data_IF_878710706230
#
_entry.id   IF_878710706230
#
_cell.length_a   1.000
_cell.length_b   1.000
_cell.length_c   1.000
_cell.angle_alpha   90.00
_cell.angle_beta   90.00
_cell.angle_gamma   90.00
#
_symmetry.space_group_name_H-M   'P 1'
#
loop_
_entity.id
_entity.type
_entity.pdbx_description
1 polymer ?
#
# COMPACT_ATOMS: atom_id res chain seq x y z
N UNK A 1 -9.34 29.49 29.26
CA UNK A 1 -8.58 30.72 28.51
C UNK A 1 -9.04 30.92 26.99
N UNK A 2 -8.92 31.83 26.22
CA UNK A 2 -9.79 32.42 25.33
C UNK A 2 -8.87 31.28 24.42
N UNK A 3 -9.84 30.45 22.76
CA UNK A 3 -8.88 29.77 22.39
C UNK A 3 -8.30 30.75 20.96
N UNK A 4 -7.53 30.03 20.72
CA UNK A 4 -5.86 30.11 20.27
C UNK A 4 -5.79 29.59 18.96
N UNK A 5 -5.50 30.30 17.52
CA UNK A 5 -4.77 29.33 16.60
C UNK A 5 -3.40 29.74 16.90
N UNK A 6 -2.63 28.98 16.38
CA UNK A 6 -1.17 28.78 15.92
C UNK A 6 -0.84 27.92 15.17
N UNK A 7 -0.37 29.37 14.10
CA UNK A 7 0.08 28.94 12.52
C UNK A 7 1.14 29.37 12.07
N UNK A 8 2.06 27.96 11.73
CA UNK A 8 3.46 28.54 11.28
C UNK A 8 3.63 28.77 9.55
N UNK A 9 3.56 29.85 9.22
CA UNK A 9 3.59 31.29 8.49
C UNK A 9 4.10 30.69 6.94
N UNK A 10 5.44 29.81 7.38
CA UNK A 10 6.40 29.84 6.10
C UNK A 10 6.17 28.99 5.18
N UNK A 11 5.68 28.70 4.07
CA UNK A 11 5.35 27.52 3.14
C UNK A 11 6.23 26.40 3.66
N UNK A 12 6.04 25.09 2.72
CA UNK A 12 6.23 23.98 3.08
C UNK A 12 7.90 23.76 2.14
N UNK A 13 8.10 24.62 1.61
CA UNK A 13 9.44 24.74 0.56
C UNK A 13 9.26 26.11 0.09
N UNK A 14 10.95 26.58 -0.26
CA UNK A 14 11.27 28.02 -0.69
C UNK A 14 10.50 28.65 -1.46
N UNK A 15 9.28 27.90 -2.50
CA UNK A 15 8.91 28.28 -3.70
C UNK A 15 6.88 28.35 -3.47
N UNK A 16 7.05 27.74 -2.34
CA UNK A 16 5.60 27.74 -1.25
C UNK A 16 5.12 29.12 -1.02
N UNK A 17 3.81 29.50 -1.43
CA UNK A 17 3.20 30.51 -0.78
C UNK A 17 3.44 30.39 0.87
N UNK A 18 3.24 31.52 1.35
CA UNK A 18 3.45 31.76 2.86
C UNK A 18 1.60 31.50 3.33
N UNK A 19 1.52 30.87 4.33
CA UNK A 19 -0.10 30.15 4.63
C UNK A 19 -1.05 31.49 5.11
N UNK A 20 -0.06 32.69 5.29
CA UNK A 20 -1.58 34.17 5.45
C UNK A 20 -1.90 34.39 4.11
N UNK A 21 -1.05 34.42 2.91
CA UNK A 21 -1.79 34.42 1.19
C UNK A 21 -2.55 34.05 1.44
N UNK A 22 -2.98 32.70 1.55
CA UNK A 22 -4.38 31.92 1.48
C UNK A 22 -5.29 31.80 2.40
N UNK A 23 -5.07 31.01 3.39
CA UNK A 23 -5.20 31.00 4.97
C UNK A 23 -6.27 32.16 5.58
N UNK A 24 -7.52 32.58 5.23
CA UNK A 24 -8.46 34.06 5.79
C UNK A 24 -8.86 33.46 6.97
N UNK A 25 -9.58 34.71 7.30
CA UNK A 25 -10.56 34.98 8.31
C UNK A 25 -11.73 34.07 8.42
N UNK A 26 -12.07 33.94 7.05
CA UNK A 26 -13.29 33.40 6.83
C UNK A 26 -13.31 31.63 6.98
N UNK A 27 -12.13 30.82 6.52
CA UNK A 27 -11.85 30.03 7.11
C UNK A 27 -11.19 29.34 8.52
N UNK A 28 -11.30 30.34 9.24
CA UNK A 28 -10.40 30.32 10.97
C UNK A 28 -11.77 30.43 11.39
N UNK A 29 -12.44 31.32 10.96
CA UNK A 29 -14.34 31.67 11.90
C UNK A 29 -14.87 30.14 11.22
N UNK A 30 -15.01 29.52 9.70
CA UNK A 30 -15.62 28.44 9.85
C UNK A 30 -15.04 27.22 11.37
N UNK A 31 -13.77 27.50 10.61
CA UNK A 31 -13.08 26.25 11.50
C UNK A 31 -13.79 25.86 13.02
N UNK A 32 -13.25 27.31 13.57
CA UNK A 32 -13.78 27.50 14.70
C UNK A 32 -15.62 27.24 15.34
N UNK A 33 -16.04 27.75 14.07
CA UNK A 33 -17.77 27.72 14.65
C UNK A 33 -17.87 25.99 14.30
N UNK A 34 -17.48 25.19 13.21
CA UNK A 34 -17.19 23.62 13.75
C UNK A 34 -16.79 23.00 14.60
N UNK A 35 -15.87 23.49 15.33
CA UNK A 35 -14.98 22.73 16.01
C UNK A 35 -15.89 23.28 17.84
N UNK A 36 -15.91 24.69 18.07
CA UNK A 36 -16.58 24.96 19.15
C UNK A 36 -17.57 25.80 19.02
N UNK A 37 -18.64 25.95 18.11
CA UNK A 37 -19.97 26.48 18.04
C UNK A 37 -19.91 27.87 18.56
N UNK A 38 -18.60 28.49 18.14
CA UNK A 38 -18.03 30.20 18.20
C UNK A 38 -17.50 30.46 17.30
N UNK A 39 -17.85 31.71 16.92
CA UNK A 39 -16.23 32.88 16.20
C UNK A 39 -15.09 33.45 17.37
N UNK A 40 -15.10 32.97 18.30
CA UNK A 40 -14.15 33.97 19.48
C UNK A 40 -12.87 32.82 19.78
N UNK A 41 -11.93 34.15 18.78
CA UNK A 41 -10.63 33.37 19.29
C UNK A 41 -9.15 34.43 19.03
N UNK A 42 -8.24 34.00 19.39
CA UNK A 42 -6.90 34.93 18.99
C UNK A 42 -6.04 33.68 18.19
N UNK A 43 -5.26 34.79 17.19
CA UNK A 43 -4.08 34.13 16.58
C UNK A 43 -3.07 34.65 16.63
N UNK A 44 -2.44 33.41 16.72
CA UNK A 44 -0.53 33.64 17.02
C UNK A 44 -0.01 32.97 15.80
N UNK A 45 1.03 33.77 14.69
CA UNK A 45 1.82 33.70 13.57
C UNK A 45 3.21 33.24 14.27
N UNK A 46 3.72 31.89 13.98
CA UNK A 46 5.35 31.49 13.80
C UNK A 46 5.85 31.60 12.54
N UNK A 47 6.83 32.22 12.60
CA UNK A 47 8.43 32.69 11.60
C UNK A 47 8.62 30.83 11.71
N UNK A 48 8.04 30.00 11.45
CA UNK A 48 8.20 29.03 10.91
C UNK A 48 8.02 27.95 9.76
N UNK A 49 8.53 27.09 9.52
CA UNK A 49 8.26 26.08 7.93
C UNK A 49 6.60 25.14 8.33
N UNK A 50 6.10 25.73 7.38
CA UNK A 50 4.29 24.57 7.76
C UNK A 50 5.13 23.16 7.70
N UNK A 51 4.18 22.32 8.21
CA UNK A 51 4.42 20.98 8.06
C UNK A 51 3.04 20.25 8.31
N UNK A 52 3.27 19.35 6.85
CA UNK A 52 2.35 18.45 6.84
C UNK A 52 0.49 19.47 6.80
N UNK A 53 0.82 20.70 6.37
CA UNK A 53 -0.44 21.92 6.01
C UNK A 53 -1.32 21.79 7.39
N UNK A 54 -0.39 21.50 8.35
CA UNK A 54 -1.16 21.38 9.73
C UNK A 54 -1.03 23.02 10.53
N UNK A 55 -2.26 23.14 10.89
CA UNK A 55 -2.65 24.23 12.10
C UNK A 55 -2.78 23.63 13.49
N UNK A 56 -3.26 24.64 14.08
CA UNK A 56 -3.30 24.19 15.52
C UNK A 56 -4.79 25.10 16.19
N UNK A 57 -5.38 24.63 16.63
CA UNK A 57 -6.87 25.50 17.46
C UNK A 57 -6.46 25.01 18.99
N UNK A 58 -5.80 25.95 20.40
CA UNK A 58 -5.62 25.55 21.33
C UNK A 58 -7.00 26.53 22.34
N UNK A 59 -7.11 25.28 23.08
CA UNK A 59 -8.38 25.53 24.13
C UNK A 59 -7.75 25.70 25.40
N UNK A 60 -8.93 25.64 26.36
CA UNK A 60 -7.52 25.37 27.68
C UNK A 60 -7.83 23.71 28.56
N UNK A 61 -8.36 22.96 27.61
CA UNK A 61 -8.57 21.49 27.65
C UNK A 61 -8.23 20.44 26.32
N UNK A 62 -8.23 21.23 24.94
CA UNK A 62 -7.75 20.87 24.11
C UNK A 62 -6.91 21.29 22.91
N UNK A 63 -6.02 20.19 22.32
CA UNK A 63 -5.76 20.80 21.22
C UNK A 63 -6.02 20.03 19.84
N UNK A 64 -6.96 21.09 19.16
CA UNK A 64 -7.08 20.35 17.64
C UNK A 64 -5.71 21.15 17.03
N UNK A 65 -5.46 19.58 16.29
CA UNK A 65 -4.77 19.47 15.09
C UNK A 65 -5.31 19.52 14.03
N UNK A 66 -5.46 20.48 13.09
CA UNK A 66 -6.07 20.26 11.82
C UNK A 66 -5.36 20.79 10.65
N UNK A 67 -5.55 19.50 9.69
CA UNK A 67 -4.52 19.35 8.76
C UNK A 67 -5.85 20.25 7.28
N UNK A 68 -5.01 20.46 6.52
CA UNK A 68 -5.09 21.79 5.73
C UNK A 68 -5.23 20.57 4.24
N UNK A 69 -6.50 20.87 3.59
CA UNK A 69 -6.26 20.50 1.91
C UNK A 69 -4.96 21.76 1.57
N UNK A 70 -4.83 20.66 0.01
CA UNK A 70 -4.83 21.72 -0.67
C UNK A 70 -5.34 22.82 -1.24
N UNK A 71 -4.98 24.26 -1.85
CA UNK A 71 -5.55 25.25 -2.21
C UNK A 71 -5.63 25.47 -3.58
N UNK A 72 -6.33 26.56 -4.28
CA UNK A 72 -6.28 27.00 -5.37
C UNK A 72 -6.04 25.34 -6.65
N UNK A 73 -5.97 25.54 -7.40
CA UNK A 73 -5.53 24.35 -8.68
C UNK A 73 -4.81 23.04 -8.22
N UNK A 74 -5.75 21.73 -8.52
CA UNK A 74 -5.27 20.46 -8.17
C UNK A 74 -4.53 20.84 -9.38
N UNK A 75 -3.42 20.44 -9.01
CA UNK A 75 -2.33 20.30 -10.21
C UNK A 75 -2.00 18.37 -10.22
N UNK A 76 -2.05 17.66 -9.63
CA UNK A 76 -2.03 16.22 -9.45
C UNK A 76 -2.90 15.41 -8.60
N UNK A 77 -3.31 14.20 -8.24
CA UNK A 77 -3.92 13.71 -7.73
C UNK A 77 -3.35 13.51 -5.82
N UNK A 78 -2.17 13.12 -5.70
CA UNK A 78 -1.36 12.57 -4.73
C UNK A 78 -1.57 13.87 -3.70
N UNK A 79 -1.03 15.07 -4.51
CA UNK A 79 -1.06 16.35 -3.69
C UNK A 79 -1.79 16.36 -2.18
N UNK A 80 -3.00 16.23 -2.65
CA UNK A 80 -4.06 16.27 -1.47
C UNK A 80 -4.01 15.21 -0.11
N UNK A 81 -3.25 14.09 -0.77
CA UNK A 81 -3.34 13.11 0.81
C UNK A 81 -2.00 12.96 0.94
N UNK A 82 -0.85 13.42 0.55
CA UNK A 82 0.63 13.69 0.58
C UNK A 82 0.65 14.07 2.03
N UNK A 83 -0.20 15.24 2.63
CA UNK A 83 0.01 16.04 3.38
C UNK A 83 0.13 15.20 4.98
N UNK A 84 -1.10 14.29 4.76
CA UNK A 84 -2.28 13.88 5.96
C UNK A 84 -1.05 12.84 6.52
N UNK A 85 -0.51 11.80 6.23
CA UNK A 85 0.50 10.99 6.78
C UNK A 85 1.58 11.68 7.62
N UNK A 86 2.14 12.68 7.35
CA UNK A 86 2.88 13.47 7.68
C UNK A 86 1.84 14.83 8.60
N UNK A 87 0.97 14.70 9.19
CA UNK A 87 0.55 16.03 9.75
C UNK A 87 -0.10 14.80 11.08
N UNK A 88 -0.58 14.14 10.45
CA UNK A 88 -0.91 12.38 11.51
C UNK A 88 0.57 12.11 12.37
N UNK A 89 1.75 11.90 11.59
CA UNK A 89 2.76 11.80 12.34
C UNK A 89 3.03 12.88 13.58
N UNK A 90 2.93 13.72 12.70
CA UNK A 90 3.18 14.45 14.39
C UNK A 90 2.08 14.22 15.54
N UNK A 91 0.62 14.53 15.42
CA UNK A 91 -0.45 14.36 15.81
C UNK A 91 -0.38 12.76 16.88
N UNK A 92 0.19 11.90 16.40
CA UNK A 92 0.58 10.72 16.77
C UNK A 92 1.93 10.43 17.74
N UNK A 93 3.17 11.21 17.83
CA UNK A 93 3.74 11.55 18.43
C UNK A 93 4.01 12.08 19.91
N UNK A 94 2.93 13.83 19.24
CA UNK A 94 2.43 14.31 20.28
C UNK A 94 1.47 13.76 21.63
N UNK A 95 0.34 12.82 20.89
CA UNK A 95 -0.54 12.29 21.40
C UNK A 95 0.32 10.97 22.01
N UNK A 96 1.30 9.96 21.95
CA UNK A 96 2.10 9.67 22.62
C UNK A 96 3.08 9.66 23.55
N UNK A 97 3.85 11.44 23.52
CA UNK A 97 4.09 12.05 25.09
C UNK A 97 3.34 12.31 25.72
N UNK A 98 2.45 12.75 25.45
CA UNK A 98 1.05 13.56 25.95
C UNK A 98 0.56 12.34 27.15
N UNK A 99 0.63 11.21 26.63
CA UNK A 99 -0.09 9.75 27.48
C UNK A 99 1.03 9.74 28.38
N UNK A 100 2.33 9.61 28.23
CA UNK A 100 3.33 9.17 28.93
C UNK A 100 3.74 10.37 30.09
N UNK A 101 3.50 11.18 29.81
CA UNK A 101 3.51 12.50 30.67
C UNK A 101 2.32 11.82 32.23
N UNK A 102 3.06 12.21 33.20
CA UNK A 102 1.90 12.72 34.71
C UNK A 102 1.62 13.89 34.81
N UNK A 103 1.76 14.72 34.08
CA UNK A 103 1.16 16.11 34.64
C UNK A 103 -0.55 16.08 34.77
N UNK A 104 -0.60 16.73 35.95
CA UNK A 104 -2.27 16.69 36.11
C UNK A 104 -2.88 17.07 35.41
N UNK A 105 -2.81 18.57 34.23
CA UNK A 105 -3.38 19.13 33.28
C UNK A 105 -3.28 18.75 31.55
N UNK A 106 -3.19 17.62 31.53
CA UNK A 106 -3.45 17.14 30.40
C UNK A 106 -4.36 17.48 29.50
N UNK A 107 -3.99 18.34 28.16
CA UNK A 107 -5.01 18.43 27.01
C UNK A 107 -5.64 17.27 26.53
N UNK A 108 -6.80 17.14 25.79
CA UNK A 108 -6.82 16.28 24.75
C UNK A 108 -6.57 16.65 23.51
N UNK A 109 -6.11 15.69 22.51
CA UNK A 109 -5.21 15.85 21.51
C UNK A 109 -6.90 15.43 20.73
N UNK A 110 -7.02 16.26 19.74
CA UNK A 110 -8.02 16.09 18.47
C UNK A 110 -7.14 16.05 17.08
N UNK A 111 -7.61 14.95 16.35
CA UNK A 111 -7.40 15.27 14.62
C UNK A 111 -8.33 15.27 13.43
N UNK A 112 -8.03 16.40 13.31
CA UNK A 112 -9.26 16.95 12.02
C UNK A 112 -8.64 17.40 10.69
N UNK A 113 -9.29 17.02 9.02
CA UNK A 113 -9.27 17.70 8.47
C UNK A 113 -10.07 18.60 8.09
N UNK A 114 -9.61 19.74 7.30
CA UNK A 114 -10.10 20.53 6.44
C UNK A 114 -9.97 21.09 5.16
N UNK A 115 -11.26 21.22 4.31
CA UNK A 115 -10.95 21.45 2.65
C UNK A 115 -11.05 23.16 2.89
N UNK A 116 -9.62 23.39 2.55
CA UNK A 116 -9.60 24.68 1.76
C UNK A 116 -10.49 25.33 0.18
N UNK A 117 -10.68 26.16 -0.03
CA UNK A 117 -10.90 26.10 -1.55
C UNK A 117 -9.96 26.19 -2.72
N UNK A 118 -10.71 25.47 -3.75
CA UNK A 118 -10.03 24.58 -4.55
C UNK A 118 -10.59 24.75 -6.05
N UNK A 119 -10.02 24.37 -7.08
CA UNK A 119 -10.41 24.30 -8.45
C UNK A 119 -9.89 23.25 -8.86
N UNK A 120 -10.79 22.58 -9.50
CA UNK A 120 -10.38 21.01 -10.13
C UNK A 120 -11.19 19.69 -9.55
N UNK A 121 -10.96 18.38 -9.86
CA UNK A 121 -12.27 17.51 -9.72
C UNK A 121 -11.52 16.80 -8.13
N UNK A 122 -11.68 17.03 -7.35
CA UNK A 122 -12.03 16.17 -5.81
C UNK A 122 -12.31 15.21 -4.94
N UNK A 123 -13.04 14.56 -6.67
CA UNK A 123 -14.15 13.54 -6.22
C UNK A 123 -13.87 12.61 -7.08
N UNK A 124 -12.82 12.32 -7.46
CA UNK A 124 -11.93 11.08 -8.11
C UNK A 124 -12.21 9.60 -7.39
N UNK A 125 -11.93 8.36 -7.53
CA UNK A 125 -12.25 7.33 -7.45
C UNK A 125 -11.11 7.24 -6.58
N UNK A 126 -9.54 7.47 -6.77
CA UNK A 126 -8.27 7.63 -6.22
C UNK A 126 -8.30 8.52 -4.63
N UNK A 127 -9.41 10.04 -5.12
CA UNK A 127 -9.36 10.65 -4.00
C UNK A 127 -10.39 10.07 -2.67
N UNK A 128 -11.02 9.74 -3.17
CA UNK A 128 -12.27 9.46 -2.34
C UNK A 128 -12.04 7.99 -2.24
N UNK A 129 -11.19 7.41 -2.22
CA UNK A 129 -10.59 5.86 -1.51
C UNK A 129 -9.79 6.34 -0.28
N UNK A 130 -8.61 7.60 -0.42
CA UNK A 130 -8.00 8.05 0.51
C UNK A 130 -9.08 8.39 1.81
N UNK A 131 -9.70 9.52 1.16
CA UNK A 131 -11.03 9.57 2.13
C UNK A 131 -11.98 8.90 2.82
N UNK A 132 -12.21 7.66 2.47
CA UNK A 132 -12.63 6.32 3.39
C UNK A 132 -11.64 5.75 4.21
N UNK A 133 -10.11 5.86 3.78
CA UNK A 133 -9.19 5.52 4.70
C UNK A 133 -9.11 6.31 5.74
N UNK A 134 -8.56 7.62 5.61
CA UNK A 134 -9.23 8.60 6.68
C UNK A 134 -10.28 8.20 7.64
N UNK A 135 -11.86 8.36 7.17
CA UNK A 135 -12.68 8.43 8.17
C UNK A 135 -12.68 6.72 9.03
N UNK A 136 -11.93 5.55 8.07
CA UNK A 136 -11.76 4.42 8.59
C UNK A 136 -10.35 4.78 9.89
N UNK A 137 -9.36 5.22 9.92
CA UNK A 137 -8.62 5.81 10.88
C UNK A 137 -9.25 6.80 12.14
N UNK A 138 -10.90 7.09 12.02
CA UNK A 138 -11.21 8.07 12.93
C UNK A 138 -10.82 9.39 12.94
N UNK A 139 -10.63 9.65 11.74
CA UNK A 139 -10.25 10.98 11.19
C UNK A 139 -11.52 11.80 11.16
N UNK A 140 -11.89 13.11 11.28
CA UNK A 140 -13.03 13.79 11.69
C UNK A 140 -12.85 14.72 10.26
N UNK A 141 -13.44 14.77 9.07
CA UNK A 141 -13.74 15.92 8.06
C UNK A 141 -14.78 17.12 8.54
N UNK A 142 -14.04 18.02 8.63
CA UNK A 142 -14.70 19.22 9.73
C UNK A 142 -15.61 19.77 8.42
N UNK A 143 -15.37 20.35 7.32
CA UNK A 143 -16.21 20.78 5.94
C UNK A 143 -16.67 19.97 4.89
N UNK A 144 -16.89 18.43 4.85
CA UNK A 144 -17.17 17.54 3.87
C UNK A 144 -18.26 17.86 3.01
N UNK A 145 -18.97 18.48 3.53
CA UNK A 145 -20.06 19.44 2.85
C UNK A 145 -20.02 20.31 1.91
N UNK A 146 -18.44 21.24 1.95
CA UNK A 146 -17.64 21.72 1.07
C UNK A 146 -17.00 21.06 0.25
N UNK A 147 -16.01 20.46 0.84
CA UNK A 147 -15.18 19.98 -0.31
C UNK A 147 -15.96 18.94 -1.11
N UNK A 148 -16.87 18.39 -1.10
CA UNK A 148 -17.64 16.65 -1.30
C UNK A 148 -18.84 17.28 -1.58
N UNK A 149 -19.32 18.40 -2.28
CA UNK A 149 -20.94 18.60 -2.66
C UNK A 149 -21.87 17.65 -2.59
N UNK A 150 -22.44 17.43 -1.79
CA UNK A 150 -23.54 15.59 -2.36
C UNK A 150 -23.38 14.19 -2.39
N UNK A 151 -21.63 14.59 -1.38
CA UNK A 151 -21.52 13.28 -1.70
C UNK A 151 -21.55 12.93 -0.12
N UNK A 152 -21.51 11.42 -0.07
CA UNK A 152 -21.35 10.49 1.74
C UNK A 152 -19.69 10.42 1.55
N UNK A 153 -19.07 10.62 2.83
CA UNK A 153 -17.89 9.50 2.39
C UNK A 153 -18.41 8.45 3.76
N UNK A 154 -18.47 7.36 3.72
CA UNK A 154 -18.25 6.08 4.34
C UNK A 154 -16.93 5.88 4.37
N UNK A 155 -16.63 5.34 6.03
CA UNK A 155 -15.70 4.62 6.51
C UNK A 155 -15.52 2.83 5.32
N UNK A 156 -14.54 2.64 5.40
CA UNK A 156 -14.52 1.31 5.30
C UNK A 156 -14.91 0.37 6.29
N UNK A 157 -15.75 -0.92 5.84
CA UNK A 157 -16.03 -1.57 7.03
C UNK A 157 -15.24 -3.03 7.23
N UNK A 158 -14.67 -3.76 6.16
CA UNK A 158 -13.92 -4.44 5.88
C UNK A 158 -12.63 -4.30 5.26
N UNK A 159 -11.56 -5.68 5.47
CA UNK A 159 -10.48 -5.59 4.64
C UNK A 159 -10.86 -5.57 3.36
N UNK A 160 -11.71 -6.70 2.60
CA UNK A 160 -11.57 -7.22 2.05
C UNK A 160 -12.79 -6.52 1.20
N UNK A 161 -13.52 -5.56 1.71
CA UNK A 161 -13.59 -3.81 1.11
C UNK A 161 -12.44 -2.85 0.48
N UNK A 162 -11.75 -2.84 1.10
CA UNK A 162 -10.56 -2.13 1.13
C UNK A 162 -9.48 -2.81 -0.25
N UNK A 163 -9.35 -3.61 -0.35
CA UNK A 163 -8.62 -4.69 -1.43
C UNK A 163 -9.87 -4.66 -2.32
N UNK A 164 -10.56 -4.79 -2.70
CA UNK A 164 -11.29 -4.73 -3.88
C UNK A 164 -11.99 -3.18 -4.19
N UNK A 165 -12.33 -1.98 -3.68
CA UNK A 165 -11.80 -1.01 -4.00
C UNK A 165 -10.19 -0.29 -4.89
N UNK A 166 -9.50 -0.66 -3.53
CA UNK A 166 -8.33 -0.48 -4.56
C UNK A 166 -8.08 -1.24 -5.90
N UNK A 167 -8.45 -2.30 -6.10
CA UNK A 167 -8.09 -3.03 -7.36
C UNK A 167 -8.88 -2.52 -8.27
N UNK A 168 -10.07 -2.63 -8.24
CA UNK A 168 -11.14 -1.38 -9.28
C UNK A 168 -10.57 0.26 -9.68
N UNK A 169 -9.77 0.75 -8.85
CA UNK A 169 -9.04 1.75 -9.46
C UNK A 169 -8.10 1.78 -9.57
N UNK A 170 -7.89 0.50 -10.11
CA UNK A 170 -6.10 -0.12 -10.74
C UNK A 170 -6.39 0.11 -12.14
N UNK A 171 -7.66 -0.63 -13.12
CA UNK A 171 -7.52 -1.10 -13.80
C UNK A 171 -8.37 0.05 -15.00
N UNK A 172 -8.46 1.29 -14.16
CA UNK A 172 -8.16 2.61 -15.40
C UNK A 172 -6.47 3.18 -15.30
N UNK A 173 -5.66 2.84 -14.02
CA UNK A 173 -4.88 3.79 -13.94
C UNK A 173 -3.72 2.19 -14.19
N UNK A 174 -3.59 1.75 -14.99
CA UNK A 174 -2.15 0.81 -15.23
C UNK A 174 -0.53 1.22 -14.82
N UNK A 175 -0.64 2.90 -15.02
CA UNK A 175 0.43 3.51 -15.18
C UNK A 175 1.09 3.32 -13.81
N UNK A 176 0.66 3.86 -12.32
CA UNK A 176 1.18 3.73 -11.19
C UNK A 176 0.37 2.65 -9.74
N UNK A 177 0.90 1.72 -9.83
CA UNK A 177 0.25 0.67 -8.55
C UNK A 177 0.86 0.07 -7.36
N UNK A 178 0.78 1.43 -6.95
CA UNK A 178 1.81 1.47 -5.53
C UNK A 178 1.76 1.14 -4.56
N UNK A 179 0.42 0.27 -4.39
CA UNK A 179 0.53 -0.81 -2.82
C UNK A 179 0.01 -1.72 -3.03
N UNK A 180 -0.13 -3.25 -3.10
CA UNK A 180 -1.03 -4.56 -2.87
C UNK A 180 -1.32 -4.71 -1.46
N UNK A 181 -1.93 -5.34 -1.44
CA UNK A 181 -3.06 -6.18 -0.30
C UNK A 181 -3.13 -7.47 -0.37
N UNK A 182 -2.77 -8.29 0.51
CA UNK A 182 -3.17 -9.91 0.26
C UNK A 182 -3.91 -10.82 2.04
N UNK A 183 -4.78 -11.11 1.94
CA UNK A 183 -4.98 -11.88 2.94
C UNK A 183 -4.68 -13.71 3.25
N UNK A 184 -3.73 -13.69 3.41
CA UNK A 184 -3.09 -14.91 3.79
C UNK A 184 -3.69 -15.97 5.03
N UNK A 185 -4.74 -15.97 4.98
CA UNK A 185 -5.42 -16.57 6.26
C UNK A 185 -5.15 -16.03 7.63
N UNK A 186 -4.16 -15.85 8.25
CA UNK A 186 -3.87 -15.75 9.55
C UNK A 186 -3.37 -14.58 9.75
N UNK A 187 -2.76 -13.91 8.39
CA UNK A 187 -2.62 -12.56 8.48
C UNK A 187 -2.63 -11.17 6.90
N UNK A 188 -2.78 -10.17 7.40
CA UNK A 188 -2.43 -9.49 6.01
C UNK A 188 -0.99 -8.69 5.76
N UNK A 189 -1.05 -9.01 4.59
CA UNK A 189 0.26 -8.94 3.75
C UNK A 189 -0.41 -7.52 2.92
N UNK A 190 0.55 -6.56 3.11
CA UNK A 190 0.81 -5.12 2.18
C UNK A 190 2.18 -4.83 1.93
N UNK A 191 1.88 -4.80 0.74
CA UNK A 191 3.54 -4.82 -0.36
C UNK A 191 3.50 -3.18 -0.70
N UNK A 192 3.84 -2.65 -0.68
CA UNK A 192 3.85 -0.89 -0.08
C UNK A 192 5.21 -0.20 -0.88
N UNK A 193 5.39 0.92 -1.76
CA UNK A 193 6.51 1.85 -2.56
C UNK A 193 6.77 2.42 -1.57
N UNK A 194 8.15 2.66 -1.52
CA UNK A 194 9.28 3.10 -0.43
C UNK A 194 9.19 4.92 -0.61
N UNK A 195 9.07 5.44 -2.06
CA UNK A 195 9.47 6.69 -2.36
C UNK A 195 8.37 7.68 -2.53
N UNK A 196 8.24 8.76 -2.09
CA UNK A 196 7.56 10.22 -2.71
C UNK A 196 5.93 10.04 -1.89
N UNK A 197 5.38 10.10 -3.06
CA UNK A 197 3.81 9.53 -2.64
C UNK A 197 3.67 8.80 -2.26
N UNK A 198 4.00 7.66 -2.80
CA UNK A 198 3.54 6.32 -2.71
C UNK A 198 4.08 5.70 -1.32
N UNK A 199 5.22 6.65 -0.68
CA UNK A 199 4.73 5.78 0.66
C UNK A 199 4.08 6.76 1.37
N UNK A 200 3.60 8.12 1.12
CA UNK A 200 2.59 8.30 2.06
C UNK A 200 1.09 7.54 1.82
N UNK A 201 0.93 7.46 1.04
CA UNK A 201 -0.38 6.46 0.90
C UNK A 201 -0.13 4.97 1.37
N UNK A 202 1.25 4.66 1.00
CA UNK A 202 1.12 3.00 2.09
C UNK A 202 1.32 3.79 3.67
N UNK A 203 1.21 4.63 4.07
CA UNK A 203 1.62 5.10 5.28
C UNK A 203 0.08 4.73 5.70
N UNK A 204 -0.62 6.06 5.15
CA UNK A 204 -2.17 6.27 5.62
C UNK A 204 -2.81 4.22 5.37
N UNK A 205 -2.63 3.86 4.11
CA UNK A 205 -3.43 2.85 4.26
C UNK A 205 -3.11 1.42 4.99
N UNK A 206 -1.69 1.28 5.90
CA UNK A 206 -1.42 0.78 6.66
C UNK A 206 -2.45 1.19 7.80
N UNK A 207 -2.41 2.28 8.57
CA UNK A 207 -3.03 2.77 9.70
C UNK A 207 -4.94 2.44 9.35
N UNK A 208 -5.52 2.80 7.73
CA UNK A 208 -6.48 2.32 7.84
C UNK A 208 -6.96 0.58 8.26
N UNK A 209 -6.06 -0.42 7.40
CA UNK A 209 -6.50 -1.30 7.43
C UNK A 209 -5.86 -1.84 9.11
N UNK A 210 -4.89 -1.21 9.79
CA UNK A 210 -4.72 -1.54 11.30
C UNK A 210 -5.87 -1.03 12.01
N UNK A 211 -6.67 -0.13 11.76
CA UNK A 211 -7.68 0.24 12.64
C UNK A 211 -8.81 -0.72 12.11
N UNK A 212 -9.32 -1.72 10.99
CA UNK A 212 -10.25 -2.77 10.79
C UNK A 212 -9.87 -3.74 11.03
N UNK A 213 -8.85 -4.64 10.86
CA UNK A 213 -8.41 -6.13 10.89
C UNK A 213 -8.03 -6.42 12.39
N UNK A 214 -8.97 -7.70 13.11
CA UNK A 214 -8.59 -8.74 14.02
C UNK A 214 -6.96 -9.47 13.83
N UNK A 215 -6.25 -9.31 12.49
CA UNK A 215 -5.32 -10.06 12.37
C UNK A 215 -3.96 -9.43 12.75
N UNK A 216 -2.93 -10.30 12.87
CA UNK A 216 -1.51 -9.59 12.39
C UNK A 216 -1.31 -9.37 11.23
N UNK A 217 -0.38 -7.50 11.10
CA UNK A 217 -0.23 -7.04 9.47
C UNK A 217 1.15 -7.49 9.30
N UNK A 218 1.45 -7.50 7.93
CA UNK A 218 2.51 -7.41 7.65
C UNK A 218 2.82 -6.82 6.38
N UNK A 219 3.99 -5.47 6.64
CA UNK A 219 4.30 -4.96 5.98
C UNK A 219 5.74 -4.95 4.88
N UNK A 220 5.38 -5.54 3.92
CA UNK A 220 6.56 -5.58 2.79
C UNK A 220 6.90 -4.06 2.00
N UNK A 221 8.36 -3.85 2.19
CA UNK A 221 8.58 -2.24 1.44
C UNK A 221 9.42 -2.54 0.10
N UNK A 222 8.52 -2.16 -0.67
CA UNK A 222 9.39 -2.21 -2.33
C UNK A 222 10.01 -1.28 -2.50
N UNK A 223 11.02 -1.69 -2.67
CA UNK A 223 12.07 -0.77 -2.95
C UNK A 223 11.80 0.24 -4.51
N UNK A 224 12.22 1.29 -4.67
CA UNK A 224 11.69 2.53 -5.70
C UNK A 224 12.50 3.46 -6.01
N UNK A 225 12.86 3.90 -6.81
CA UNK A 225 14.25 5.07 -7.26
C UNK A 225 15.31 4.71 -6.03
N UNK A 226 15.75 5.57 -5.84
CA UNK A 226 16.98 5.54 -4.69
C UNK A 226 16.35 5.53 -3.44
N UNK A 227 15.00 5.10 -3.13
CA UNK A 227 14.41 4.86 -1.61
C UNK A 227 15.43 3.96 -1.06
N UNK A 228 15.65 3.84 -0.03
CA UNK A 228 16.33 2.37 0.69
C UNK A 228 14.85 2.05 1.74
N UNK A 229 13.68 2.52 2.70
CA UNK A 229 12.70 2.22 3.29
C UNK A 229 12.09 3.60 3.38
N UNK A 230 10.53 3.01 4.09
CA UNK A 230 9.98 3.76 4.23
C UNK A 230 10.76 5.22 5.89
N UNK A 231 10.34 6.43 5.58
CA UNK A 231 10.82 7.19 6.52
C UNK A 231 10.60 6.81 7.40
N UNK A 232 11.34 7.18 8.94
CA UNK A 232 11.39 6.65 10.56
C UNK A 232 10.10 7.36 10.94
N UNK A 233 10.05 8.69 10.49
CA UNK A 233 8.90 9.47 11.09
C UNK A 233 7.71 8.46 10.53
N UNK A 234 7.15 8.31 9.47
CA UNK A 234 6.30 7.16 9.03
C UNK A 234 6.16 6.05 9.64
N UNK A 235 7.25 5.27 9.89
CA UNK A 235 7.00 3.68 10.52
C UNK A 235 6.63 4.31 12.08
N UNK A 236 7.11 5.32 12.63
CA UNK A 236 6.92 5.51 14.13
C UNK A 236 5.08 5.92 13.92
N UNK A 237 5.20 6.73 13.07
CA UNK A 237 3.08 7.37 13.16
C UNK A 237 2.60 5.53 12.93
N UNK A 238 2.57 4.88 12.12
CA UNK A 238 2.07 3.52 11.85
C UNK A 238 2.44 2.76 13.40
N UNK A 239 3.38 2.38 13.90
CA UNK A 239 3.51 1.87 15.36
C UNK A 239 3.03 2.53 16.21
N UNK A 240 3.59 3.48 16.48
CA UNK A 240 2.52 4.61 17.21
C UNK A 240 1.02 4.42 16.74
N UNK A 241 0.05 4.70 16.38
CA UNK A 241 -1.14 3.99 15.84
C UNK A 241 -1.49 2.84 16.15
N UNK A 242 -0.80 1.55 15.98
CA UNK A 242 -1.70 0.53 16.65
C UNK A 242 -1.41 0.52 17.80
N UNK A 243 -0.23 0.70 18.23
CA UNK A 243 0.19 0.51 20.07
C UNK A 243 -0.74 1.54 21.04
N UNK A 244 -1.77 2.33 20.34
CA UNK A 244 -2.64 3.00 20.81
C UNK A 244 -3.93 2.32 20.48
N UNK A 245 -4.43 1.33 19.63
CA UNK A 245 -5.15 0.33 19.50
C UNK A 245 -5.66 -0.36 20.55
N UNK A 246 -7.24 -0.44 21.03
CA UNK A 246 -7.64 -1.36 22.46
C UNK A 246 -6.80 -2.75 22.17
N UNK A 247 -7.00 -2.96 21.24
CA UNK A 247 -6.31 -4.60 20.80
C UNK A 247 -4.98 -4.33 20.11
N UNK A 248 -4.31 -4.51 20.70
CA UNK A 248 -2.58 -5.13 20.31
C UNK A 248 -2.22 -5.42 19.66
N UNK A 249 -2.49 -5.43 18.00
CA UNK A 249 -2.27 -6.31 17.34
C UNK A 249 -0.78 -6.32 16.39
N UNK A 250 -0.02 -7.39 16.17
CA UNK A 250 1.15 -7.38 15.58
C UNK A 250 1.19 -6.73 14.57
N UNK A 251 2.32 -5.79 14.28
CA UNK A 251 2.30 -5.27 13.07
C UNK A 251 4.56 -5.57 12.35
N UNK A 252 4.31 -6.11 12.13
CA UNK A 252 5.44 -6.59 11.59
C UNK A 252 5.88 -5.45 10.18
N UNK A 253 7.33 -5.00 10.30
CA UNK A 253 8.09 -4.75 8.73
C UNK A 253 9.13 -5.20 8.71
N UNK A 254 8.75 -5.79 6.69
CA UNK A 254 9.48 -6.69 6.64
C UNK A 254 10.51 -5.81 5.68
N UNK A 255 11.59 -5.82 5.88
CA UNK A 255 12.64 -5.27 4.87
C UNK A 255 12.85 -5.88 3.29
N UNK A 256 12.60 -5.20 2.48
CA UNK A 256 13.17 -6.10 0.96
C UNK A 256 14.61 -6.68 0.74
N UNK A 257 15.37 -6.57 1.84
CA UNK A 257 16.33 -6.99 1.81
C UNK A 257 16.74 -8.65 1.34
N UNK A 258 17.42 -8.52 0.09
CA UNK A 258 17.95 -9.06 -0.69
C UNK A 258 19.26 -10.18 0.11
N UNK A 259 18.08 -11.10 -0.02
CA UNK A 259 18.53 -12.84 0.88
C UNK A 259 18.97 -13.40 -0.30
N UNK A 260 19.48 -13.31 -1.09
CA UNK A 260 20.16 -14.68 -1.33
C UNK A 260 21.21 -15.52 -0.18
N UNK A 261 21.30 -16.47 0.79
CA UNK A 261 21.73 -16.54 1.80
C UNK A 261 22.98 -16.91 1.15
N UNK A 262 24.28 -16.53 1.68
CA UNK A 262 25.64 -17.29 1.45
C UNK A 262 25.83 -18.70 1.38
N UNK A 263 26.71 -19.47 0.51
CA UNK A 263 26.46 -20.92 0.36
C UNK A 263 26.99 -21.37 1.03
N UNK A 264 26.11 -21.82 2.69
CA UNK A 264 26.20 -22.50 3.69
C UNK A 264 25.78 -22.92 4.36
N UNK A 265 24.32 -23.14 3.90
CA UNK A 265 23.40 -24.02 4.09
C UNK A 265 22.93 -25.14 3.56
N UNK A 266 23.01 -26.30 3.95
CA UNK A 266 23.10 -27.86 3.04
C UNK A 266 21.09 -27.52 3.09
N UNK A 267 20.46 -26.55 4.43
CA UNK A 267 18.86 -26.77 3.73
C UNK A 267 18.22 -25.49 3.15
N UNK A 268 18.02 -25.83 1.94
CA UNK A 268 17.23 -25.18 0.98
C UNK A 268 16.28 -24.60 2.04
N UNK A 269 16.24 -23.82 2.90
CA UNK A 269 15.12 -22.81 3.31
C UNK A 269 14.51 -21.96 1.68
N UNK A 270 13.22 -21.95 1.26
CA UNK A 270 12.68 -21.66 0.26
C UNK A 270 12.36 -20.07 0.10
N UNK A 271 13.31 -19.02 0.80
CA UNK A 271 13.03 -17.61 0.95
C UNK A 271 13.04 -17.06 -0.12
N UNK A 272 13.41 -17.75 -1.29
CA UNK A 272 13.55 -17.12 -2.58
C UNK A 272 12.05 -16.56 -3.22
N UNK A 273 11.14 -17.15 -2.68
CA UNK A 273 9.87 -15.71 -2.72
C UNK A 273 9.65 -14.28 -2.33
N UNK A 274 10.99 -13.81 -3.00
CA UNK A 274 11.05 -12.11 -2.67
C UNK A 274 9.99 -11.38 -3.02
N UNK A 275 9.69 -10.15 -1.81
CA UNK A 275 8.59 -10.10 -1.91
C UNK A 275 8.32 -9.01 -2.94
N UNK A 276 9.44 -8.78 -3.64
CA UNK A 276 9.30 -8.25 -5.09
C UNK A 276 8.94 -9.00 -6.26
N UNK A 277 8.93 -10.20 -6.04
CA UNK A 277 8.60 -11.23 -7.21
C UNK A 277 7.02 -11.16 -7.01
N UNK A 278 6.65 -11.18 -5.63
CA UNK A 278 4.76 -11.32 -5.38
C UNK A 278 4.55 -9.97 -5.69
N UNK A 279 4.89 -8.80 -5.16
CA UNK A 279 4.52 -7.91 -6.24
C UNK A 279 4.42 -7.63 -7.42
N UNK A 280 5.76 -7.63 -7.97
CA UNK A 280 5.74 -7.81 -9.62
C UNK A 280 4.65 -8.84 -10.28
N UNK A 281 4.27 -9.97 -9.29
CA UNK A 281 3.62 -10.94 -9.88
C UNK A 281 1.88 -10.01 -9.63
N UNK A 282 1.58 -9.72 -8.93
CA UNK A 282 0.07 -9.04 -8.31
C UNK A 282 0.44 -7.89 -9.12
N UNK A 283 1.11 -7.23 -9.66
CA UNK A 283 1.32 -6.09 -11.14
C UNK A 283 0.51 -6.53 -11.98
N UNK A 284 1.20 -7.83 -12.45
CA UNK A 284 0.79 -8.64 -13.65
C UNK A 284 -0.49 -8.71 -13.87
N UNK A 285 -0.67 -9.45 -12.55
CA UNK A 285 -2.27 -10.26 -12.41
C UNK A 285 -3.62 -9.19 -11.81
N UNK A 286 -3.31 -7.85 -11.89
CA UNK A 286 -4.44 -7.02 -11.66
C UNK A 286 -4.55 -6.63 -10.12
N UNK A 287 -3.25 -7.22 -9.22
CA UNK A 287 -3.48 -7.37 -7.87
C UNK A 287 -4.45 -8.43 -7.35
N UNK A 288 -4.87 -9.09 -8.01
CA UNK A 288 -5.46 -10.75 -7.06
C UNK A 288 -4.43 -12.07 -7.87
N UNK A 289 -4.70 -12.47 -6.36
CA UNK A 289 -3.97 -14.09 -6.41
C UNK A 289 -5.22 -14.72 -7.19
N UNK A 290 -4.94 -15.41 -8.16
CA UNK A 290 -5.51 -16.31 -9.03
C UNK A 290 -5.08 -17.15 -9.84
N UNK A 291 -5.22 -18.82 -9.55
CA UNK A 291 -5.10 -20.12 -9.99
C UNK A 291 -5.18 -20.08 -11.59
N UNK A 292 -4.47 -19.76 -11.91
CA UNK A 292 -4.71 -19.74 -13.44
C UNK A 292 -4.75 -21.28 -14.53
N UNK A 293 -5.40 -21.91 -13.60
CA UNK A 293 -5.69 -23.79 -13.66
C UNK A 293 -6.71 -23.76 -13.98
N UNK A 294 -7.51 -23.40 -12.41
CA UNK A 294 -9.00 -22.93 -11.85
C UNK A 294 -9.76 -22.18 -11.72
N UNK A 295 -8.80 -21.05 -11.54
CA UNK A 295 -9.56 -19.82 -11.49
C UNK A 295 -9.95 -19.73 -9.59
N UNK A 296 -9.45 -20.36 -9.11
CA UNK A 296 -9.31 -20.45 -7.02
C UNK A 296 -9.03 -19.05 -6.88
N UNK A 297 -9.81 -18.20 -6.24
CA UNK A 297 -9.12 -16.84 -5.85
C UNK A 297 -8.96 -16.55 -3.95
N UNK A 298 -8.64 -18.11 -3.83
CA UNK A 298 -8.62 -18.02 -1.88
C UNK A 298 -6.64 -17.60 -1.76
N UNK A 299 -6.78 -16.45 -1.40
CA UNK A 299 -5.07 -15.86 -1.40
C UNK A 299 -4.43 -17.01 -0.45
N UNK A 300 -4.62 -17.42 0.50
CA UNK A 300 -4.03 -18.27 1.43
C UNK A 300 -3.37 -19.67 0.78
N UNK A 301 -4.30 -19.65 -0.30
CA UNK A 301 -4.17 -21.37 -0.50
C UNK A 301 -3.50 -21.13 -2.21
N UNK A 302 -3.24 -19.75 -2.52
CA UNK A 302 -2.50 -19.66 -3.46
C UNK A 302 -1.18 -19.42 -3.55
N UNK A 303 0.19 -19.70 -4.72
CA UNK A 303 1.06 -19.82 -4.65
C UNK A 303 2.08 -19.37 -5.53
N UNK A 304 3.05 -18.36 -5.89
CA UNK A 304 3.74 -17.75 -7.21
C UNK A 304 4.52 -19.18 -7.40
N UNK A 305 4.04 -19.52 -8.10
CA UNK A 305 5.21 -20.46 -8.96
C UNK A 305 6.18 -19.66 -10.09
N UNK A 306 7.75 -19.99 -10.12
CA UNK A 306 8.49 -19.78 -10.83
C UNK A 306 8.32 -20.53 -12.07
N UNK A 307 8.31 -20.20 -13.65
CA UNK A 307 8.14 -20.44 -14.61
C UNK A 307 9.82 -21.44 -14.94
N UNK A 308 10.67 -20.49 -14.81
CA UNK A 308 11.87 -21.08 -15.01
C UNK A 308 12.39 -21.17 -13.98
N UNK A 309 12.83 -22.35 -13.19
CA UNK A 309 13.08 -21.96 -11.30
C UNK A 309 14.77 -21.22 -10.89
N UNK A 310 14.61 -21.00 -9.81
CA UNK A 310 15.24 -19.95 -9.19
C UNK A 310 16.50 -21.02 -8.87
N UNK A 311 16.46 -22.05 -8.63
CA UNK A 311 17.21 -22.98 -8.23
C UNK A 311 18.41 -23.52 -9.87
N UNK A 312 17.55 -23.28 -11.37
CA UNK A 312 18.27 -23.16 -12.49
C UNK A 312 18.92 -22.07 -12.59
N UNK A 313 18.40 -20.65 -12.27
CA UNK A 313 18.55 -19.56 -12.55
C UNK A 313 19.84 -19.57 -11.77
N UNK A 314 20.11 -19.78 -10.40
CA UNK A 314 21.28 -19.66 -9.86
C UNK A 314 22.20 -20.69 -10.30
N UNK A 315 22.44 -21.89 -10.98
CA UNK A 315 23.14 -22.90 -11.27
C UNK A 315 23.95 -21.91 -13.16
N UNK A 316 23.19 -20.72 -13.47
CA UNK A 316 23.79 -20.50 -14.94
C UNK A 316 25.01 -19.85 -14.89
N UNK A 317 26.28 -20.57 -14.67
CA UNK A 317 27.58 -19.37 -14.54
C UNK A 317 27.68 -18.47 -15.51
N UNK A 318 27.24 -18.38 -16.71
CA UNK A 318 27.30 -17.73 -17.48
C UNK A 318 26.68 -15.92 -17.51
N UNK A 319 25.77 -16.33 -16.21
CA UNK A 319 25.02 -14.96 -15.82
C UNK A 319 25.74 -14.52 -14.46
N UNK A 320 25.73 -13.08 -14.47
CA UNK A 320 26.11 -12.36 -13.10
C UNK A 320 25.08 -12.00 -12.08
N UNK A 321 25.16 -11.96 -11.19
CA UNK A 321 24.78 -11.93 -9.95
C UNK A 321 23.09 -11.13 -10.30
N UNK A 322 23.17 -9.73 -10.76
CA UNK A 322 22.44 -8.93 -10.88
C UNK A 322 21.48 -9.61 -11.82
N UNK A 323 22.08 -9.99 -12.95
CA UNK A 323 20.92 -11.05 -14.24
C UNK A 323 20.17 -11.83 -13.74
N UNK A 324 20.76 -12.90 -12.78
CA UNK A 324 19.99 -13.67 -12.18
C UNK A 324 18.72 -13.36 -11.57
N UNK A 325 18.69 -11.87 -10.61
CA UNK A 325 18.44 -11.28 -9.84
C UNK A 325 17.09 -11.04 -10.33
N UNK A 326 17.23 -10.25 -11.69
CA UNK A 326 16.27 -9.64 -12.26
C UNK A 326 15.56 -10.46 -12.63
N UNK A 327 15.81 -12.41 -13.48
CA UNK A 327 15.21 -13.51 -13.93
C UNK A 327 14.29 -13.53 -12.33
N UNK A 328 14.73 -13.90 -11.71
CA UNK A 328 14.41 -14.27 -10.28
C UNK A 328 13.25 -13.67 -9.63
N UNK A 329 13.38 -12.25 -9.56
CA UNK A 329 11.79 -11.30 -10.26
C UNK A 329 10.70 -11.13 -10.74
N UNK A 330 11.53 -11.20 -11.98
CA UNK A 330 10.57 -10.77 -13.17
C UNK A 330 9.25 -11.40 -12.80
N UNK A 331 8.50 -10.61 -13.48
CA UNK A 331 6.95 -10.83 -13.60
C UNK A 331 6.26 -11.77 -14.79
N UNK A 332 7.39 -11.80 -15.58
CA UNK A 332 6.97 -13.36 -16.42
C UNK A 332 7.71 -14.19 -16.61
N UNK A 333 8.40 -14.36 -15.59
CA UNK A 333 8.97 -15.60 -14.97
C UNK A 333 7.81 -16.52 -13.86
N UNK A 334 6.49 -15.48 -13.89
CA UNK A 334 5.70 -16.24 -12.60
C UNK A 334 4.37 -16.56 -13.20
N UNK A 335 3.77 -17.47 -12.22
CA UNK A 335 2.17 -17.79 -12.19
C UNK A 335 1.90 -17.71 -11.19
N UNK A 336 0.40 -17.94 -10.83
CA UNK A 336 -0.59 -17.85 -9.80
C UNK A 336 -0.81 -19.23 -9.74
N UNK A 337 -0.84 -20.16 -8.99
CA UNK A 337 -1.06 -21.55 -8.88
C UNK A 337 -1.55 -21.83 -7.16
N UNK A 338 -2.82 -22.39 -7.26
CA UNK A 338 -3.42 -23.15 -5.91
C UNK A 338 -2.32 -24.83 -5.87
N UNK A 339 -2.10 -24.54 -4.64
CA UNK A 339 -1.31 -25.40 -3.60
C UNK A 339 -1.17 -26.83 -4.49
N UNK A 340 -2.59 -27.52 -5.23
CA UNK A 340 -2.42 -28.49 -5.92
C UNK A 340 -1.53 -28.65 -7.30
N UNK A 341 -1.99 -27.35 -7.97
CA UNK A 341 -1.64 -27.13 -9.47
C UNK A 341 -0.05 -26.83 -9.23
N UNK A 342 0.15 -26.02 -7.98
CA UNK A 342 1.58 -25.58 -7.63
C UNK A 342 2.58 -27.31 -8.09
N UNK A 343 1.55 -28.17 -7.25
CA UNK A 343 3.17 -29.23 -6.74
C UNK A 343 2.76 -30.26 -8.15
N UNK A 344 2.19 -30.12 -8.78
CA UNK A 344 1.63 -30.73 -10.23
C UNK A 344 2.73 -29.78 -10.87
N UNK A 345 3.10 -29.00 -11.20
CA UNK A 345 3.89 -27.92 -12.33
C UNK A 345 4.54 -28.35 -11.96
N UNK A 346 5.79 -28.01 -10.28
CA UNK A 346 6.97 -28.04 -9.90
C UNK A 346 7.29 -29.80 -10.20
N UNK A 347 6.82 -30.88 -10.27
CA UNK A 347 6.97 -32.13 -10.63
C UNK A 347 6.88 -32.31 -11.79
N UNK A 348 7.01 -31.74 -12.76
CA UNK A 348 6.90 -31.30 -14.43
C UNK A 348 5.56 -32.62 -14.67
N UNK A 349 4.53 -32.87 -13.89
CA UNK A 349 3.26 -33.75 -14.14
C UNK A 349 2.66 -33.03 -15.13
N UNK A 350 2.80 -31.31 -15.19
CA UNK A 350 1.92 -30.69 -15.71
C UNK A 350 2.90 -29.27 -16.24
N UNK A 351 2.70 -29.13 -17.72
CA UNK A 351 3.54 -27.38 -18.20
C UNK A 351 2.74 -26.82 -19.16
N UNK A 352 2.99 -25.75 -20.01
CA UNK A 352 2.64 -25.47 -20.69
C UNK A 352 3.77 -25.22 -22.22
N UNK A 353 2.68 -25.08 -22.84
CA UNK A 353 3.55 -24.88 -24.76
C UNK A 353 2.88 -24.08 -25.04
N UNK A 354 3.52 -22.98 -25.78
CA UNK A 354 2.90 -21.78 -26.26
C UNK A 354 1.29 -21.41 -25.58
N UNK A 355 1.49 -21.29 -24.17
CA UNK A 355 0.25 -20.99 -22.90
C UNK A 355 -0.82 -22.15 -22.75
N UNK A 356 -0.14 -23.00 -23.33
CA UNK A 356 -1.71 -24.07 -23.51
C UNK A 356 -1.20 -25.63 -22.43
N UNK A 357 -1.68 -25.65 -21.47
CA UNK A 357 -1.39 -26.55 -20.54
C UNK A 357 -0.90 -28.21 -21.42
N UNK A 358 0.01 -28.78 -21.48
CA UNK A 358 0.53 -30.29 -20.97
C UNK A 358 0.24 -30.99 -20.09
N UNK A 359 -0.20 -32.52 -20.03
CA UNK A 359 0.02 -33.18 -19.08
C UNK A 359 1.02 -34.21 -19.60
N UNK A 360 2.04 -34.97 -18.33
CA UNK A 360 3.09 -35.73 -18.51
C UNK A 360 2.06 -37.35 -19.08
N UNK A 361 2.69 -37.95 -20.11
CA UNK A 361 2.37 -38.92 -20.07
C UNK A 361 3.29 -40.47 -19.33
N UNK A 362 3.33 -39.75 -18.46
CA UNK A 362 4.84 -40.60 -17.81
C UNK A 362 3.83 -41.08 -16.58
N UNK A 363 1.98 -40.57 -16.03
CA UNK A 363 1.85 -40.88 -15.50
C UNK A 363 0.22 -41.65 -15.92
N UNK A 364 -0.57 -42.69 -14.77
CA UNK A 364 -1.54 -43.79 -15.84
C UNK A 364 -3.05 -42.61 -15.50
N UNK A 365 -3.69 -43.39 -16.58
CA UNK A 365 -4.94 -42.75 -17.32
C UNK A 365 -6.14 -42.28 -16.07
N UNK A 366 -6.06 -42.94 -14.81
CA UNK A 366 -6.74 -42.71 -13.79
C UNK A 366 -6.05 -40.82 -13.16
N UNK A 367 -4.81 -41.02 -12.97
CA UNK A 367 -4.01 -39.71 -12.54
C UNK A 367 -4.63 -38.79 -13.44
N UNK A 368 -4.11 -39.11 -14.78
CA UNK A 368 -4.26 -38.51 -16.23
C UNK A 368 -6.06 -37.16 -16.13
N UNK A 369 -7.03 -38.75 -15.70
CA UNK A 369 -8.49 -38.27 -15.23
C UNK A 369 -8.42 -37.05 -14.27
N UNK A 370 -7.93 -37.55 -13.00
CA UNK A 370 -8.07 -36.39 -11.77
C UNK A 370 -7.35 -35.18 -11.67
N UNK A 371 -6.33 -35.03 -12.64
CA UNK A 371 -5.51 -33.92 -13.42
C UNK A 371 -6.54 -33.13 -14.13
N UNK A 372 -7.63 -33.51 -15.10
CA UNK A 372 -8.34 -33.00 -15.88
C UNK A 372 -9.33 -32.54 -14.83
N UNK A 373 -9.52 -33.29 -13.93
CA UNK A 373 -11.15 -32.98 -12.99
C UNK A 373 -10.74 -31.69 -12.40
N UNK A 374 -9.39 -31.21 -12.24
CA UNK A 374 -8.91 -30.17 -10.98
C UNK A 374 -9.05 -29.16 -12.14
N UNK A 375 -8.47 -29.41 -13.14
CA UNK A 375 -8.05 -27.92 -13.80
C UNK A 375 -9.25 -28.07 -15.10
N UNK A 376 -9.77 -26.74 -14.74
CA UNK A 376 -10.78 -26.76 -15.53
C UNK A 376 -10.13 -25.14 -16.69
N UNK A 377 -9.27 -24.79 -16.71
CA UNK A 377 -8.41 -23.79 -17.63
C UNK A 377 -7.22 -24.41 -18.09
N UNK A 378 -7.41 -24.34 -19.26
CA UNK A 378 -6.13 -25.21 -20.52
C UNK A 378 -5.65 -24.30 -21.05
N UNK A 379 -5.78 -23.46 -21.08
CA UNK A 379 -4.67 -22.13 -21.33
C UNK A 379 -4.89 -21.02 -20.78
N UNK A 380 -3.49 -20.09 -20.87
CA UNK A 380 -3.44 -18.52 -19.97
C UNK A 380 -4.13 -17.89 -21.05
N UNK A 381 -4.96 -16.69 -20.25
CA UNK A 381 -5.15 -15.98 -20.80
C UNK A 381 -4.32 -15.15 -21.86
N UNK A 382 -4.84 -15.24 -22.67
CA UNK A 382 -3.61 -14.67 -24.17
C UNK A 382 -3.00 -13.05 -23.61
N UNK A 383 -3.93 -11.93 -22.75
CA UNK A 383 -3.44 -10.89 -22.77
C UNK A 383 -2.01 -10.78 -21.21
N UNK A 384 -2.18 -11.76 -20.83
CA UNK A 384 -0.44 -12.13 -19.77
C UNK A 384 0.24 -12.65 -20.32
N UNK A 385 -0.01 -13.32 -21.63
CA UNK A 385 1.48 -13.73 -22.66
C UNK A 385 2.24 -13.12 -22.90
N UNK A 386 3.32 -13.31 -23.19
CA UNK A 386 4.50 -12.75 -24.27
C UNK A 386 5.37 -13.27 -24.15
N UNK A 387 6.02 -12.47 -25.35
CA UNK A 387 7.66 -13.62 -25.87
C UNK A 387 8.56 -13.98 -24.77
N UNK A 388 9.06 -13.00 -23.47
CA UNK A 388 9.58 -13.51 -22.37
C UNK A 388 9.15 -14.44 -21.50
N UNK A 389 7.68 -14.18 -21.13
CA UNK A 389 7.16 -15.37 -20.74
C UNK A 389 7.43 -16.75 -21.10
N UNK A 390 7.03 -16.60 -22.62
CA UNK A 390 7.16 -18.13 -23.42
C UNK A 390 8.59 -18.19 -23.33
N UNK A 391 9.64 -17.30 -23.36
CA UNK A 391 11.12 -17.98 -23.53
C UNK A 391 11.44 -18.47 -21.91
N UNK A 392 10.66 -17.97 -20.99
CA UNK A 392 10.97 -18.79 -19.59
C UNK A 392 10.26 -19.97 -19.41
N UNK A 393 9.39 -20.76 -20.50
CA UNK A 393 8.73 -21.92 -20.36
C UNK A 393 9.58 -22.62 -21.69
N UNK A 394 10.18 -22.31 -22.68
CA UNK A 394 11.20 -22.49 -23.45
C UNK A 394 12.57 -22.89 -22.67
N UNK A 395 13.21 -22.19 -21.74
CA UNK A 395 14.32 -22.13 -20.85
C UNK A 395 13.79 -23.19 -19.73
N UNK A 396 12.73 -23.95 -19.08
CA UNK A 396 12.00 -24.69 -18.41
C UNK A 396 12.24 -26.11 -18.95
N UNK A 397 11.89 -26.08 -20.21
CA UNK A 397 11.51 -27.13 -21.33
C UNK A 397 12.90 -27.76 -22.01
N UNK A 398 13.88 -26.70 -21.60
CA UNK A 398 15.44 -26.93 -21.98
C UNK A 398 15.35 -26.58 -23.81
N UNK A 399 14.41 -26.09 -24.08
CA UNK A 399 14.59 -25.52 -25.03
C UNK A 399 15.57 -24.42 -25.73
N UNK A 400 16.45 -24.19 -26.41
CA UNK A 400 16.83 -22.44 -26.40
C UNK A 400 15.80 -21.44 -26.52
N UNK A 401 15.68 -19.93 -25.83
CA UNK A 401 14.75 -19.40 -25.71
C UNK A 401 14.55 -18.58 -26.78
N UNK A 402 13.04 -17.73 -27.05
CA UNK A 402 12.76 -17.52 -28.47
C UNK A 402 13.68 -15.83 -28.01
N UNK A 403 13.84 -15.91 -27.34
CA UNK A 403 14.67 -13.78 -26.87
C UNK A 403 15.44 -14.14 -26.17
N UNK A 404 16.59 -13.51 -26.18
CA UNK A 404 17.15 -13.10 -24.74
C UNK A 404 16.76 -12.54 -23.85
N UNK A 405 16.62 -13.55 -23.07
CA UNK A 405 16.23 -13.05 -21.65
C UNK A 405 17.19 -12.19 -20.61
#
# INVERSE_FOLDING_TARGET
MKPRFIIDKLGAENRSPNVDTYLKKEHLDDICSRVLGHKNYDVKWREKKIKGRLIYLETSDCIYYINLSQNGHLRGRDYQVQSIPTALGIYLSDQKKNNASELKDRKKLMFYFYFMPQTGNNNTRYVNFFYRCMKTADIKILNADFGLPGETIEAFSTIKEIIKTRNESREINSGNQSTYITDEGNCYHIYGKTFGANQKETTLLCIAISALTDKPVKLFQILDNDSTQISQNDIDAIKTYVDMLPEKKSFEIMDDTLQFDDDSSDTITDRLRSPKFIYNLLSKYGGEKRCILCGCKIDSIIQAAHIYPVASIRKRKDLDDDIKFSLAIDKDNGIWLCENHHKLFDKNIIWFEEGKLCVSKSIDDEDVAFVKQITTIDEIEPHYINERMLAFFDMRAGIPPRVVL
#
